data_IF_420739600208
#
_entry.id   IF_420739600208
#
_cell.length_a   1.000
_cell.length_b   1.000
_cell.length_c   1.000
_cell.angle_alpha   90.00
_cell.angle_beta   90.00
_cell.angle_gamma   90.00
#
_symmetry.space_group_name_H-M   'P 1'
#
loop_
_entity.id
_entity.type
_entity.pdbx_description
1 polymer ?
#
# COMPACT_ATOMS: atom_id res chain seq x y z
N UNK A 1 0.30 36.55 16.99
CA UNK A 1 0.24 35.07 16.86
C UNK A 1 -0.69 34.07 17.12
N UNK A 2 -1.74 34.29 17.93
CA UNK A 2 -2.88 33.59 18.51
C UNK A 2 -3.49 33.31 17.52
N UNK A 3 -4.41 34.08 16.44
CA UNK A 3 -4.96 34.22 15.35
C UNK A 3 -4.80 33.16 14.63
N UNK A 4 -3.11 32.70 14.10
CA UNK A 4 -3.03 31.98 12.97
C UNK A 4 -2.98 30.30 13.79
N UNK A 5 -2.78 30.68 15.62
CA UNK A 5 -3.29 28.93 16.32
C UNK A 5 -4.39 28.69 16.27
N UNK A 6 -5.67 29.99 16.67
CA UNK A 6 -6.79 29.91 16.35
C UNK A 6 -6.94 28.98 14.97
N UNK A 7 -7.10 29.89 14.40
CA UNK A 7 -7.58 29.40 13.38
C UNK A 7 -6.85 27.52 12.53
N UNK A 8 -5.52 27.16 12.97
CA UNK A 8 -4.58 25.56 13.33
C UNK A 8 -5.51 24.57 13.84
N UNK A 9 -6.38 25.37 14.73
CA UNK A 9 -7.06 24.38 16.01
C UNK A 9 -8.29 24.24 15.41
N UNK A 10 -8.64 25.34 14.68
CA UNK A 10 -9.93 24.80 14.23
C UNK A 10 -9.92 24.18 12.75
N UNK A 11 -9.17 24.06 12.07
CA UNK A 11 -8.79 23.58 10.99
C UNK A 11 -8.75 22.17 11.24
N UNK A 12 -8.17 21.18 12.22
CA UNK A 12 -7.71 20.39 12.85
C UNK A 12 -9.26 19.51 13.64
N UNK A 13 -10.22 20.91 14.32
CA UNK A 13 -10.93 20.27 14.55
C UNK A 13 -12.31 19.90 13.34
N UNK A 14 -11.54 20.55 12.25
CA UNK A 14 -13.27 20.20 11.10
C UNK A 14 -12.34 18.95 10.54
N UNK A 15 -10.75 18.77 10.14
CA UNK A 15 -10.39 17.38 9.59
C UNK A 15 -11.12 16.34 10.45
N UNK A 16 -10.84 16.57 11.92
CA UNK A 16 -11.36 15.39 12.82
C UNK A 16 -12.61 15.12 12.61
N UNK A 17 -13.56 15.79 12.71
CA UNK A 17 -15.03 15.80 11.91
C UNK A 17 -15.05 15.11 10.50
N UNK A 18 -14.22 15.33 10.01
CA UNK A 18 -14.24 14.64 8.95
C UNK A 18 -14.31 13.58 8.60
N UNK A 19 -13.19 12.85 9.31
CA UNK A 19 -12.60 11.69 9.42
C UNK A 19 -13.48 10.97 10.18
N UNK A 20 -14.42 11.38 11.36
CA UNK A 20 -15.41 10.29 11.84
C UNK A 20 -16.52 10.28 11.51
N UNK A 21 -16.82 11.21 10.73
CA UNK A 21 -17.96 11.30 9.73
C UNK A 21 -18.16 9.93 8.52
N UNK A 22 -16.88 9.69 8.00
CA UNK A 22 -16.31 9.18 7.16
C UNK A 22 -15.75 7.59 7.57
N UNK A 23 -15.45 7.84 8.52
CA UNK A 23 -15.28 6.25 9.34
C UNK A 23 -16.49 5.10 9.62
N UNK A 24 -16.95 4.36 8.65
CA UNK A 24 -18.02 3.14 9.32
C UNK A 24 -18.00 2.85 10.76
N UNK A 25 -18.92 2.78 11.64
CA UNK A 25 -19.27 2.58 13.09
C UNK A 25 -18.86 0.74 13.06
N UNK A 26 -19.49 -0.07 11.91
CA UNK A 26 -19.30 -1.33 11.60
C UNK A 26 -17.90 -2.25 11.68
N UNK A 27 -17.38 -1.44 10.32
CA UNK A 27 -16.12 -2.06 10.04
C UNK A 27 -14.69 -1.42 11.11
N UNK A 28 -15.22 -0.03 11.61
CA UNK A 28 -13.80 0.51 11.83
C UNK A 28 -13.35 1.30 10.70
N UNK A 29 -13.26 0.98 9.74
CA UNK A 29 -12.89 1.61 8.45
C UNK A 29 -12.73 2.96 8.15
N UNK A 30 -12.47 3.91 8.21
CA UNK A 30 -12.04 4.90 7.36
C UNK A 30 -12.16 5.01 6.00
N UNK A 31 -13.05 5.80 5.23
CA UNK A 31 -12.90 5.78 4.09
C UNK A 31 -12.43 7.06 3.34
N UNK A 32 -12.05 7.36 1.79
CA UNK A 32 -11.50 8.41 1.84
C UNK A 32 -13.41 9.39 1.65
N UNK A 33 -12.90 10.55 2.29
CA UNK A 33 -14.17 11.17 1.64
C UNK A 33 -14.66 12.10 0.25
N UNK A 34 -15.82 11.95 -0.16
CA UNK A 34 -16.08 12.45 -1.54
C UNK A 34 -17.39 13.83 -1.14
N UNK A 35 -17.27 14.02 -2.17
CA UNK A 35 -17.81 15.30 -2.77
C UNK A 35 -18.01 16.70 -1.81
N UNK A 36 -18.50 17.00 -0.63
CA UNK A 36 -18.63 18.39 -0.33
C UNK A 36 -17.03 17.95 0.73
N UNK A 37 -17.35 17.01 1.80
CA UNK A 37 -16.19 16.68 2.73
C UNK A 37 -14.78 16.72 2.03
N UNK A 38 -14.67 16.28 0.72
CA UNK A 38 -13.17 16.01 -0.26
C UNK A 38 -13.07 17.40 -0.75
N UNK A 39 -13.97 18.56 -0.75
CA UNK A 39 -13.49 20.24 -0.67
C UNK A 39 -13.26 20.68 0.10
N UNK A 40 -13.71 20.78 1.00
CA UNK A 40 -13.50 21.15 2.89
C UNK A 40 -11.94 20.45 3.34
N UNK A 41 -12.10 19.47 2.92
CA UNK A 41 -10.75 18.38 3.39
C UNK A 41 -9.39 19.06 2.42
N UNK A 42 -9.52 19.00 1.70
CA UNK A 42 -8.96 19.41 0.94
C UNK A 42 -8.19 21.05 0.81
N UNK A 43 -9.51 21.98 1.30
CA UNK A 43 -8.77 23.53 1.40
C UNK A 43 -8.17 23.34 2.69
N UNK A 44 -9.27 22.67 3.47
CA UNK A 44 -8.21 22.72 4.92
C UNK A 44 -7.18 22.43 4.86
N UNK A 45 -6.61 21.36 4.20
CA UNK A 45 -5.19 20.90 4.45
C UNK A 45 -4.22 21.98 3.94
N UNK A 46 -4.71 22.38 2.55
CA UNK A 46 -4.31 23.68 1.44
C UNK A 46 -3.73 24.89 2.76
N UNK A 47 -4.79 25.17 3.56
CA UNK A 47 -4.50 26.33 4.48
C UNK A 47 -3.85 25.73 5.81
N UNK A 48 -3.51 24.45 6.37
CA UNK A 48 -2.95 24.26 6.99
C UNK A 48 -1.16 24.05 6.30
N UNK A 49 -0.94 23.83 4.86
CA UNK A 49 0.06 23.82 4.36
C UNK A 49 0.81 24.99 3.85
N UNK A 50 0.32 25.90 4.11
CA UNK A 50 0.07 27.86 3.85
C UNK A 50 0.57 27.94 5.40
N UNK A 51 -0.32 27.66 6.09
CA UNK A 51 0.44 28.09 7.82
C UNK A 51 1.60 27.49 8.52
N UNK A 52 1.84 26.57 7.97
CA UNK A 52 2.80 25.39 8.23
C UNK A 52 4.46 26.14 7.07
N UNK A 53 3.78 26.71 6.02
CA UNK A 53 5.22 27.66 5.46
C UNK A 53 5.28 26.32 4.31
N UNK A 54 5.13 25.44 4.27
CA UNK A 54 5.18 23.84 3.05
C UNK A 54 4.67 24.91 1.47
N UNK A 55 4.03 25.54 1.01
CA UNK A 55 3.19 25.64 0.17
C UNK A 55 2.79 27.32 0.45
N UNK A 56 3.18 28.20 -1.10
CA UNK A 56 3.21 29.67 -0.94
C UNK A 56 2.01 29.59 -1.19
N UNK A 57 1.35 30.91 -1.33
CA UNK A 57 -0.46 31.43 -1.90
C UNK A 57 -0.53 31.19 -3.53
N UNK A 58 -1.65 30.33 -3.83
CA UNK A 58 -1.16 30.22 -5.43
C UNK A 58 -0.45 28.81 -5.57
N UNK A 59 0.11 28.03 -4.67
CA UNK A 59 1.03 26.99 -5.48
C UNK A 59 -0.11 25.84 -4.83
N UNK A 60 0.33 24.73 -5.65
CA UNK A 60 -0.51 23.59 -5.53
C UNK A 60 0.43 22.48 -4.47
N UNK A 61 -0.99 21.87 -3.56
CA UNK A 61 -0.48 21.12 -2.76
C UNK A 61 0.48 19.72 -3.30
N UNK A 62 1.39 19.39 -2.78
CA UNK A 62 2.69 18.02 -3.47
C UNK A 62 2.02 16.97 -3.67
N UNK A 63 1.38 16.88 -2.56
CA UNK A 63 0.91 15.11 -1.95
C UNK A 63 -0.67 15.36 -1.81
N UNK A 64 -1.29 14.10 -2.23
CA UNK A 64 -2.46 13.90 -2.03
C UNK A 64 -3.00 14.17 -0.49
N UNK A 65 -4.26 14.79 -0.57
CA UNK A 65 -4.85 16.03 0.61
C UNK A 65 -4.87 14.70 1.68
N UNK A 66 -5.79 13.89 1.34
CA UNK A 66 -6.09 12.76 2.63
C UNK A 66 -4.78 11.88 2.77
N UNK A 67 -3.98 11.39 2.02
CA UNK A 67 -2.83 10.34 2.03
C UNK A 67 -2.28 11.57 3.37
N UNK A 68 -1.73 12.95 2.90
CA UNK A 68 -1.06 13.75 4.09
C UNK A 68 -1.60 14.03 5.47
N UNK A 69 -3.10 14.33 5.03
CA UNK A 69 -3.70 14.07 6.38
C UNK A 69 -3.97 12.48 7.57
N UNK A 70 -4.07 11.56 6.53
CA UNK A 70 -3.82 10.40 7.52
C UNK A 70 -2.35 9.91 8.00
N UNK A 71 -1.08 10.31 7.74
CA UNK A 71 -0.18 10.39 7.69
C UNK A 71 0.67 11.28 9.00
N UNK A 72 0.04 12.48 9.11
CA UNK A 72 0.31 13.60 10.23
C UNK A 72 -0.88 14.19 11.23
N UNK A 73 -1.86 13.57 11.01
CA UNK A 73 -2.78 13.87 11.73
C UNK A 73 -3.93 13.29 12.39
N UNK A 74 -4.61 12.22 11.33
CA UNK A 74 -5.16 11.29 11.63
C UNK A 74 -5.14 10.19 13.19
N UNK A 75 -5.98 10.03 13.97
CA UNK A 75 -5.61 9.47 15.36
C UNK A 75 -5.06 8.03 14.90
N UNK A 76 -3.89 7.42 15.29
CA UNK A 76 -3.57 6.27 15.14
C UNK A 76 -4.48 5.39 15.31
N UNK A 77 -5.59 5.16 14.38
CA UNK A 77 -6.19 4.03 14.07
C UNK A 77 -4.95 3.08 13.46
N UNK A 78 -5.41 2.19 14.38
CA UNK A 78 -4.02 1.13 13.72
C UNK A 78 -4.13 0.11 12.04
N UNK A 79 -3.72 1.07 10.79
CA UNK A 79 -4.20 0.42 10.09
C UNK A 79 -3.93 -0.81 9.75
N UNK A 80 -5.34 -1.39 9.22
CA UNK A 80 -5.27 -2.62 9.14
C UNK A 80 -3.84 -2.97 8.54
N UNK A 81 -3.08 -4.05 9.15
CA UNK A 81 -1.63 -4.56 9.07
C UNK A 81 -1.47 -5.12 7.76
N UNK A 82 -1.84 -4.97 6.28
CA UNK A 82 -1.90 -5.37 5.45
C UNK A 82 -1.17 -4.93 4.14
N UNK A 83 -1.16 -3.27 4.27
CA UNK A 83 -0.63 -1.88 3.60
C UNK A 83 0.12 -1.38 3.78
N UNK A 84 0.82 -2.11 4.66
CA UNK A 84 2.43 -1.60 4.27
C UNK A 84 2.72 -1.08 2.27
N UNK A 85 2.80 -0.13 2.06
CA UNK A 85 3.44 0.17 0.87
C UNK A 85 5.14 -0.40 0.53
N UNK A 86 4.88 -1.14 0.01
CA UNK A 86 6.16 -1.87 0.09
C UNK A 86 7.74 -0.59 -0.12
N UNK A 87 8.21 -0.92 1.14
CA UNK A 87 9.76 -0.03 0.64
C UNK A 87 10.16 -0.67 -0.17
N UNK A 88 10.57 -0.16 -1.64
CA UNK A 88 11.03 -0.90 -2.84
C UNK A 88 11.93 -1.72 -2.16
N UNK A 89 12.12 -3.17 -2.33
CA UNK A 89 13.56 -3.73 -1.78
C UNK A 89 14.38 -3.32 -2.75
N UNK A 90 15.41 -2.87 -2.13
CA UNK A 90 16.97 -2.37 -2.72
C UNK A 90 17.13 -3.45 -3.11
N UNK A 91 16.88 -4.21 -4.59
CA UNK A 91 17.52 -5.34 -5.31
C UNK A 91 18.75 -4.50 -5.73
N UNK A 92 20.31 -5.12 -4.81
CA UNK A 92 21.59 -4.35 -5.93
C UNK A 92 21.85 -5.73 -6.92
N UNK A 93 21.56 -4.95 -8.13
CA UNK A 93 22.01 -5.49 -9.60
C UNK A 93 23.05 -5.30 -9.62
N UNK A 94 24.30 -6.03 -8.90
CA UNK A 94 25.70 -6.83 -9.31
C UNK A 94 26.12 -8.16 -8.99
N UNK A 95 26.48 -8.88 -10.01
CA UNK A 95 26.67 -10.15 -9.68
C UNK A 95 28.11 -10.74 -9.88
N UNK A 96 29.15 -9.78 -9.90
CA UNK A 96 30.54 -9.84 -9.61
C UNK A 96 30.65 -10.08 -8.80
N UNK A 97 31.01 -11.37 -8.83
CA UNK A 97 32.37 -12.02 -7.41
C UNK A 97 33.89 -11.52 -7.43
N UNK A 98 34.02 -11.04 -6.38
CA UNK A 98 35.24 -11.10 -6.26
C UNK A 98 35.92 -12.22 -5.70
N UNK A 99 36.60 -12.50 -6.62
CA UNK A 99 37.65 -13.54 -5.87
C UNK A 99 38.37 -13.78 -4.96
N UNK A 100 38.10 -13.71 -3.93
CA UNK A 100 39.32 -14.25 -3.07
C UNK A 100 39.69 -15.55 -2.59
N UNK A 101 40.81 -15.78 -3.13
CA UNK A 101 41.23 -17.11 -2.84
C UNK A 101 41.47 -17.57 -1.38
N UNK A 102 41.33 -18.64 -1.13
CA UNK A 102 41.82 -19.13 0.04
C UNK A 102 41.77 -20.72 -0.16
N UNK A 103 42.81 -21.03 -0.24
CA UNK A 103 42.90 -22.83 -0.74
C UNK A 103 43.21 -23.39 0.82
N UNK A 104 42.60 -24.48 1.21
CA UNK A 104 43.30 -25.59 2.06
C UNK A 104 42.53 -26.76 1.67
N UNK A 105 43.47 -28.27 1.24
CA UNK A 105 43.21 -29.26 0.65
C UNK A 105 42.07 -30.33 1.75
N UNK A 106 41.70 -31.63 0.96
CA UNK A 106 42.11 -32.42 1.22
C UNK A 106 41.25 -33.84 0.31
N UNK A 107 42.12 -34.66 -0.18
CA UNK A 107 41.71 -35.79 -1.04
C UNK A 107 40.41 -36.27 -1.26
N UNK A 108 39.97 -36.90 -1.85
CA UNK A 108 40.15 -37.55 -2.90
C UNK A 108 39.38 -37.98 -4.08
N UNK A 109 40.18 -38.62 -5.32
CA UNK A 109 39.56 -38.64 -6.33
C UNK A 109 38.45 -39.45 -7.12
N UNK A 110 38.02 -40.01 -7.47
CA UNK A 110 37.58 -40.39 -8.69
C UNK A 110 36.18 -40.05 -9.43
N UNK A 111 36.92 -40.16 -11.18
CA UNK A 111 35.60 -40.79 -12.11
C UNK A 111 34.90 -39.88 -12.50
N UNK A 112 34.71 -39.82 -13.77
CA UNK A 112 34.01 -38.66 -14.25
C UNK A 112 32.38 -39.15 -15.00
N UNK A 113 31.38 -38.10 -15.19
CA UNK A 113 30.64 -38.01 -15.82
C UNK A 113 29.87 -36.30 -16.44
N UNK A 114 29.94 -36.16 -17.66
CA UNK A 114 28.95 -35.47 -18.16
C UNK A 114 27.70 -35.51 -17.45
N UNK A 115 27.02 -34.24 -16.31
CA UNK A 115 26.18 -34.09 -15.57
C UNK A 115 25.67 -32.56 -15.69
N UNK A 116 24.97 -32.31 -16.44
CA UNK A 116 23.97 -30.77 -16.20
C UNK A 116 23.22 -31.30 -15.00
N UNK A 117 23.09 -30.04 -14.06
CA UNK A 117 22.69 -30.02 -12.86
C UNK A 117 20.89 -29.79 -13.47
N UNK A 118 20.49 -30.36 -13.79
CA UNK A 118 18.62 -30.00 -13.76
C UNK A 118 18.15 -29.77 -12.78
N UNK A 119 18.10 -28.59 -12.63
CA UNK A 119 16.68 -28.24 -11.77
C UNK A 119 15.19 -28.59 -11.94
N UNK A 120 15.17 -29.52 -10.85
CA UNK A 120 14.02 -30.12 -11.02
C UNK A 120 12.70 -29.20 -10.29
N UNK A 121 11.69 -28.45 -11.15
CA UNK A 121 10.73 -28.18 -10.26
C UNK A 121 9.91 -29.07 -9.92
N UNK A 122 9.06 -29.15 -8.46
CA UNK A 122 8.37 -30.03 -8.53
C UNK A 122 7.14 -28.54 -8.11
N UNK A 123 6.22 -29.31 -9.02
CA UNK A 123 5.08 -28.48 -8.79
C UNK A 123 3.74 -28.97 -8.30
N UNK A 124 3.31 -28.18 -7.41
CA UNK A 124 1.93 -28.82 -6.76
C UNK A 124 0.82 -29.01 -7.37
N UNK A 125 0.50 -30.20 -7.34
CA UNK A 125 -0.50 -30.16 -8.06
C UNK A 125 -2.17 -29.85 -7.28
N UNK A 126 -2.51 -28.92 -7.73
CA UNK A 126 -3.77 -28.82 -7.05
C UNK A 126 -4.67 -28.90 -7.43
N UNK A 127 -5.28 -29.90 -6.59
CA UNK A 127 -6.41 -30.65 -7.02
C UNK A 127 -7.94 -29.53 -6.85
N UNK A 128 -8.15 -29.13 -8.29
CA UNK A 128 -9.60 -28.72 -8.17
C UNK A 128 -10.78 -29.67 -8.04
N UNK A 129 -11.19 -29.13 -6.78
CA UNK A 129 -12.64 -30.37 -6.33
C UNK A 129 -13.56 -29.49 -7.72
N UNK A 130 -14.19 -30.71 -8.21
CA UNK A 130 -15.05 -30.26 -9.17
C UNK A 130 -16.53 -30.96 -8.46
N UNK A 131 -17.02 -30.30 -7.61
CA UNK A 131 -17.65 -30.50 -6.64
C UNK A 131 -19.02 -29.95 -6.86
N UNK A 132 -19.40 -28.35 -7.76
CA UNK A 132 -20.36 -28.07 -7.78
C UNK A 132 -20.90 -27.74 -9.18
N UNK A 133 -21.03 -28.87 -10.25
CA UNK A 133 -21.28 -28.55 -11.86
C UNK A 133 -22.55 -29.17 -12.02
N UNK A 134 -23.67 -29.27 -11.23
CA UNK A 134 -24.87 -29.23 -11.12
C UNK A 134 -25.88 -28.11 -10.36
N UNK A 135 -26.43 -27.13 -11.47
CA UNK A 135 -26.97 -26.62 -11.49
C UNK A 135 -26.83 -25.46 -12.53
N UNK A 136 -26.48 -25.58 -13.92
CA UNK A 136 -27.21 -24.56 -15.05
C UNK A 136 -28.51 -24.67 -14.92
N UNK A 137 -29.33 -24.12 -14.14
CA UNK A 137 -30.52 -23.89 -14.51
C UNK A 137 -30.70 -23.21 -16.12
N UNK A 138 -31.64 -24.20 -17.03
CA UNK A 138 -31.76 -23.72 -18.09
C UNK A 138 -32.27 -22.23 -18.89
N UNK A 139 -31.34 -21.66 -19.33
CA UNK A 139 -31.60 -20.00 -19.64
C UNK A 139 -33.15 -20.30 -20.76
N UNK A 140 -34.22 -20.27 -20.52
CA UNK A 140 -35.63 -19.88 -21.42
C UNK A 140 -35.48 -19.22 -22.82
N UNK A 141 -34.73 -19.84 -23.75
CA UNK A 141 -34.89 -18.88 -25.15
C UNK A 141 -36.07 -18.57 -25.40
N UNK A 142 -36.89 -17.35 -25.24
CA UNK A 142 -38.08 -16.97 -26.33
C UNK A 142 -37.44 -15.99 -27.35
N UNK A 143 -37.93 -16.74 -28.74
CA UNK A 143 -37.06 -16.28 -29.87
C UNK A 143 -38.68 -15.92 -30.32
N UNK A 144 -38.91 -14.50 -31.26
CA UNK A 144 -39.89 -14.30 -32.24
C UNK A 144 -41.43 -14.24 -31.72
#
# INVERSE_FOLDING_TARGET
MANAEQERQKILTTLSHIFWSNTDVSTGITHKPYGVDWINLERNMYRLCVLQGKVRDGDKVPEDPWEMFLREFAPLTKRPAGQRQPSTAYFPSSILQSSVGNATATATASAGHDGQPHVRFEVPLVRRSDENRRNLGRIPRYLN
#
